data_IF_543637656940
#
_entry.id   IF_543637656940
#
_cell.length_a   1.000
_cell.length_b   1.000
_cell.length_c   1.000
_cell.angle_alpha   90.00
_cell.angle_beta   90.00
_cell.angle_gamma   90.00
#
_symmetry.space_group_name_H-M   'P 1'
#
loop_
_entity.id
_entity.type
_entity.pdbx_description
1 polymer ?
#
# COMPACT_ATOMS: atom_id res chain seq x y z
N UNK A 1 22.91 3.27 8.29
CA UNK A 1 21.89 4.63 8.07
C UNK A 1 21.57 5.04 9.87
N UNK A 2 21.72 6.23 10.41
CA UNK A 2 21.42 6.67 11.33
C UNK A 2 20.12 6.80 11.87
N UNK A 3 19.13 6.74 12.59
CA UNK A 3 18.15 7.06 13.02
C UNK A 3 18.31 8.42 13.80
N UNK A 4 17.08 9.09 13.67
CA UNK A 4 16.94 9.79 14.27
C UNK A 4 16.05 10.15 15.95
N UNK A 5 16.36 10.76 16.62
CA UNK A 5 15.55 10.81 17.90
C UNK A 5 14.04 10.30 18.33
N UNK A 6 13.19 10.61 17.32
CA UNK A 6 12.15 10.13 16.99
C UNK A 6 11.99 8.64 16.69
N UNK A 7 12.70 8.36 16.15
CA UNK A 7 12.94 7.25 15.86
C UNK A 7 13.34 6.25 17.10
N UNK A 8 14.53 7.05 17.59
CA UNK A 8 15.18 6.17 18.53
C UNK A 8 14.57 6.25 20.14
N UNK A 9 13.43 7.34 20.21
CA UNK A 9 12.60 6.53 20.92
C UNK A 9 11.46 5.44 20.79
N UNK A 10 11.11 6.04 19.54
CA UNK A 10 10.04 4.53 19.11
C UNK A 10 10.96 3.16 19.24
N UNK A 11 11.69 2.94 18.71
CA UNK A 11 12.90 1.49 18.78
C UNK A 11 13.12 1.52 20.65
N UNK A 12 13.33 2.69 21.35
CA UNK A 12 13.11 1.87 22.58
C UNK A 12 11.94 1.60 22.99
N UNK A 13 10.63 1.78 22.59
CA UNK A 13 9.62 0.98 23.36
C UNK A 13 9.31 -0.33 22.43
N UNK A 14 9.72 -0.28 21.33
CA UNK A 14 10.09 -1.82 20.73
C UNK A 14 10.59 -2.83 21.64
N UNK A 15 12.13 -2.21 21.49
CA UNK A 15 12.80 -2.93 22.41
C UNK A 15 12.87 -3.19 23.63
N UNK A 16 11.86 -2.39 24.42
CA UNK A 16 10.82 -3.00 25.34
C UNK A 16 9.54 -4.21 25.44
N UNK A 17 9.79 -4.86 24.33
CA UNK A 17 8.26 -5.26 24.27
C UNK A 17 6.93 -4.42 24.20
N UNK A 18 7.10 -3.30 24.19
CA UNK A 18 5.69 -2.74 24.33
C UNK A 18 5.29 -2.75 22.79
N UNK A 19 3.59 -2.85 22.89
CA UNK A 19 2.84 -2.35 21.63
C UNK A 19 3.13 -1.04 21.30
N UNK A 20 3.01 -1.00 20.39
CA UNK A 20 3.57 0.09 19.08
C UNK A 20 2.77 0.33 18.14
N UNK A 21 2.52 2.09 17.87
CA UNK A 21 1.70 1.89 17.08
C UNK A 21 2.50 3.61 16.59
N UNK A 22 3.46 3.37 15.61
CA UNK A 22 4.30 3.88 14.96
C UNK A 22 3.42 5.07 13.95
N UNK A 23 3.38 6.57 14.53
CA UNK A 23 2.53 7.18 13.33
C UNK A 23 3.60 8.41 12.87
N UNK A 24 2.96 9.08 11.86
CA UNK A 24 3.56 10.42 11.31
C UNK A 24 3.25 10.79 9.82
N UNK A 25 3.46 12.27 9.73
CA UNK A 25 2.78 12.50 8.18
C UNK A 25 3.30 11.25 6.61
N UNK A 26 3.48 11.46 6.02
CA UNK A 26 3.70 10.78 4.98
C UNK A 26 5.70 11.27 4.78
N UNK A 27 6.56 10.05 4.23
CA UNK A 27 7.72 11.31 4.43
C UNK A 27 8.68 11.37 5.16
N UNK A 28 7.87 10.26 7.11
CA UNK A 28 8.80 10.92 8.22
C UNK A 28 9.52 9.42 8.65
N UNK A 29 9.45 8.49 7.69
CA UNK A 29 10.94 7.48 7.71
C UNK A 29 9.91 6.56 8.72
N UNK A 30 8.80 6.21 9.00
CA UNK A 30 7.85 4.82 9.20
C UNK A 30 8.79 3.55 9.04
N UNK A 31 8.73 3.36 7.84
CA UNK A 31 8.89 2.19 6.76
C UNK A 31 10.43 2.01 7.22
N UNK A 32 11.41 3.23 7.36
CA UNK A 32 12.63 2.89 7.42
C UNK A 32 12.95 2.25 9.32
N UNK A 33 12.56 2.70 9.69
CA UNK A 33 12.45 2.11 11.27
C UNK A 33 12.34 0.98 11.79
N UNK A 34 10.93 0.65 10.76
CA UNK A 34 10.69 -0.60 10.75
C UNK A 34 11.15 -1.88 10.14
N UNK A 35 11.70 -1.55 9.30
CA UNK A 35 12.99 -2.85 8.97
C UNK A 35 14.15 -2.16 9.50
N UNK A 36 14.77 -1.43 10.21
CA UNK A 36 15.97 -1.38 10.76
C UNK A 36 15.61 -2.42 12.60
N UNK A 37 13.92 -2.28 13.12
CA UNK A 37 14.02 -2.86 14.13
C UNK A 37 13.65 -4.57 13.06
N UNK A 38 12.82 -5.07 12.49
CA UNK A 38 12.97 -6.27 11.71
C UNK A 38 14.47 -7.20 11.61
N UNK A 39 15.43 -5.65 11.06
CA UNK A 39 16.62 -6.35 11.20
C UNK A 39 17.48 -7.03 12.51
N UNK A 40 17.12 -5.76 13.52
CA UNK A 40 17.66 -5.80 14.55
C UNK A 40 17.21 -7.00 15.40
N UNK A 41 15.81 -7.24 15.23
CA UNK A 41 15.19 -8.35 16.20
C UNK A 41 16.04 -9.76 15.51
N UNK A 42 15.91 -10.00 14.30
CA UNK A 42 16.41 -11.03 13.40
C UNK A 42 17.67 -11.69 13.94
N UNK A 43 18.49 -10.27 14.28
CA UNK A 43 19.88 -10.54 14.85
C UNK A 43 19.79 -11.73 16.49
N UNK A 44 18.89 -11.17 17.17
CA UNK A 44 18.40 -11.72 18.18
C UNK A 44 17.72 -12.77 18.24
N UNK A 45 17.56 -13.67 17.33
CA UNK A 45 16.79 -15.12 16.61
C UNK A 45 14.99 -14.71 17.06
N UNK A 46 14.62 -14.00 16.74
CA UNK A 46 13.41 -13.31 16.81
C UNK A 46 12.13 -14.02 15.90
N UNK A 47 11.21 -14.42 16.17
CA UNK A 47 9.68 -15.00 15.15
C UNK A 47 9.29 -13.84 14.66
N UNK A 48 9.02 -13.13 13.72
CA UNK A 48 9.34 -11.92 13.32
C UNK A 48 7.71 -12.09 12.04
N UNK A 49 6.47 -11.91 12.51
CA UNK A 49 5.51 -11.93 11.35
C UNK A 49 5.39 -10.34 10.68
N UNK A 50 6.00 -10.25 9.09
CA UNK A 50 6.19 -9.18 8.79
C UNK A 50 4.95 -9.38 7.77
N UNK A 51 4.18 -7.88 8.03
CA UNK A 51 2.57 -7.63 7.81
C UNK A 51 2.44 -6.70 7.19
N UNK A 52 1.64 -6.22 5.93
CA UNK A 52 0.72 -5.02 5.73
C UNK A 52 -1.10 -5.48 5.08
N UNK A 53 -1.28 -4.41 5.50
CA UNK A 53 -2.78 -4.47 5.21
C UNK A 53 -2.69 -4.76 3.72
N UNK A 54 -1.97 -4.16 2.81
CA UNK A 54 -2.19 -4.15 1.35
C UNK A 54 -0.79 -5.18 0.65
N UNK A 55 -1.36 -5.67 -0.66
CA UNK A 55 0.03 -6.20 -1.41
C UNK A 55 1.36 -5.26 -1.14
N UNK A 56 0.95 -4.03 -2.02
CA UNK A 56 2.09 -3.31 -1.99
C UNK A 56 2.86 -2.93 -1.15
N UNK A 57 2.34 -2.39 0.52
CA UNK A 57 2.67 -2.20 1.24
C UNK A 57 3.41 -3.28 1.76
N UNK A 58 3.07 -4.73 1.92
CA UNK A 58 3.61 -5.80 2.29
C UNK A 58 4.92 -5.74 1.82
N UNK A 59 5.16 -5.78 0.29
CA UNK A 59 6.24 -6.22 -0.19
C UNK A 59 7.43 -5.17 -0.07
N UNK A 60 6.77 -4.42 0.03
CA UNK A 60 7.62 -2.62 0.49
C UNK A 60 8.49 -2.89 1.45
N UNK A 61 7.98 -3.67 2.50
CA UNK A 61 8.62 -4.02 4.03
C UNK A 61 9.22 -5.42 4.16
N UNK A 62 9.40 -6.03 2.99
CA UNK A 62 9.48 -7.12 2.71
C UNK A 62 8.92 -8.38 3.29
N UNK A 63 7.36 -8.39 3.93
CA UNK A 63 6.62 -9.37 4.13
C UNK A 63 5.14 -9.78 3.59
N UNK A 64 4.56 -10.21 3.96
CA UNK A 64 3.11 -10.99 2.88
C UNK A 64 1.71 -9.60 3.58
N UNK A 65 0.58 -10.00 3.07
CA UNK A 65 -0.49 -9.24 3.63
C UNK A 65 -0.70 -9.82 4.60
N UNK A 66 -1.53 -9.26 5.79
CA UNK A 66 -2.05 -9.65 6.55
C UNK A 66 -3.09 -11.13 6.64
N UNK A 67 -3.91 -10.96 5.83
CA UNK A 67 -4.61 -12.38 5.54
C UNK A 67 -4.01 -13.70 5.07
N UNK A 68 -2.83 -13.44 3.84
CA UNK A 68 -1.92 -14.21 3.99
C UNK A 68 -1.45 -14.80 4.65
N UNK A 69 -0.43 -14.28 5.54
CA UNK A 69 0.25 -14.01 6.64
C UNK A 69 -1.05 -15.08 7.89
N UNK A 70 -1.85 -15.08 7.87
CA UNK A 70 -2.93 -15.12 9.26
C UNK A 70 -3.72 -16.44 8.22
N UNK A 71 -3.50 -16.92 7.24
CA UNK A 71 -4.21 -18.03 6.58
C UNK A 71 -5.49 -17.87 6.97
N UNK A 72 -6.43 -16.71 6.87
CA UNK A 72 -7.52 -16.18 7.07
C UNK A 72 -8.54 -16.28 5.91
N UNK A 73 -7.99 -15.92 4.31
CA UNK A 73 -8.45 -15.74 3.46
C UNK A 73 -9.66 -14.39 3.31
N UNK A 74 -10.29 -13.78 2.98
CA UNK A 74 -11.39 -13.06 3.04
C UNK A 74 -11.73 -12.56 4.40
N UNK A 75 -11.23 -13.55 5.59
CA UNK A 75 -12.15 -13.41 6.90
C UNK A 75 -13.44 -13.19 7.35
N UNK A 76 -14.47 -13.98 6.55
CA UNK A 76 -15.82 -13.89 6.80
C UNK A 76 -15.77 -14.80 7.75
N UNK A 77 -15.47 -15.25 7.99
CA UNK A 77 -15.86 -16.82 9.37
C UNK A 77 -15.86 -15.68 10.19
N UNK A 78 -16.07 -16.55 11.81
CA UNK A 78 -15.50 -16.47 13.05
C UNK A 78 -14.41 -16.22 13.32
N UNK A 79 -14.10 -16.00 14.17
CA UNK A 79 -12.22 -16.33 15.06
C UNK A 79 -12.28 -17.87 15.08
N UNK A 80 -13.11 -17.90 15.92
CA UNK A 80 -13.17 -19.67 16.99
C UNK A 80 -12.63 -20.94 15.10
N UNK A 81 -13.97 -20.38 14.00
CA UNK A 81 -13.72 -21.47 12.77
C UNK A 81 -13.03 -21.24 11.93
N UNK A 82 -12.44 -19.97 12.03
CA UNK A 82 -10.70 -19.38 11.06
C UNK A 82 -9.69 -20.47 12.51
N UNK A 83 -9.41 -20.45 13.54
CA UNK A 83 -8.77 -20.72 14.19
C UNK A 83 -8.57 -22.28 14.37
N UNK A 84 -9.93 -22.90 13.90
CA UNK A 84 -10.28 -24.37 13.98
C UNK A 84 -9.64 -25.04 12.80
N UNK A 85 -10.13 -24.31 11.57
CA UNK A 85 -9.59 -24.07 10.30
C UNK A 85 -8.48 -24.74 10.10
N UNK A 86 -7.51 -23.38 10.75
CA UNK A 86 -5.95 -23.29 10.36
C UNK A 86 -5.62 -24.21 12.02
N UNK A 87 -5.57 -24.89 13.07
CA UNK A 87 -5.21 -25.39 13.30
C UNK A 87 -5.00 -27.15 13.04
N UNK A 88 -5.96 -28.01 12.12
CA UNK A 88 -6.72 -29.04 11.73
C UNK A 88 -5.88 -28.87 10.27
N UNK A 89 -6.27 -27.99 9.37
CA UNK A 89 -6.14 -27.65 8.04
C UNK A 89 -4.31 -27.23 7.65
N UNK A 90 -4.32 -26.66 8.55
CA UNK A 90 -2.84 -25.67 8.22
C UNK A 90 -2.56 -25.74 9.34
N UNK A 91 -1.21 -26.68 9.69
CA UNK A 91 -0.72 -26.89 10.88
C UNK A 91 0.49 -26.36 11.14
N UNK A 92 1.11 -25.99 9.61
CA UNK A 92 2.23 -25.63 9.61
C UNK A 92 2.21 -24.03 9.83
N UNK A 93 1.18 -23.16 9.30
CA UNK A 93 0.99 -21.75 10.00
C UNK A 93 0.20 -22.07 11.34
N UNK A 94 -0.43 -22.86 11.77
CA UNK A 94 -0.45 -22.76 13.26
C UNK A 94 0.64 -22.96 14.39
N UNK A 95 1.64 -23.97 13.49
CA UNK A 95 3.36 -23.46 14.61
C UNK A 95 3.86 -22.82 14.70
N UNK A 96 3.95 -22.09 13.46
CA UNK A 96 4.16 -20.36 13.26
C UNK A 96 3.39 -19.39 13.76
N UNK A 97 2.35 -19.54 13.96
CA UNK A 97 1.65 -18.52 14.63
C UNK A 97 1.60 -18.32 16.34
N UNK A 98 1.99 -20.18 17.03
CA UNK A 98 1.84 -20.52 18.43
C UNK A 98 3.93 -19.56 18.47
N UNK A 99 4.56 -19.77 17.55
CA UNK A 99 5.78 -19.54 17.60
C UNK A 99 6.46 -18.13 17.91
N UNK A 100 5.34 -17.17 17.29
CA UNK A 100 5.18 -15.77 17.22
C UNK A 100 5.88 -14.66 17.71
N UNK A 101 6.86 -13.99 18.00
CA UNK A 101 6.84 -13.16 18.83
C UNK A 101 6.16 -11.90 18.88
N UNK A 102 6.99 -11.44 17.60
CA UNK A 102 6.28 -9.45 17.31
C UNK A 102 5.31 -10.26 15.74
N UNK A 103 4.40 -9.32 15.86
CA UNK A 103 3.74 -8.97 14.52
C UNK A 103 3.77 -7.65 14.00
N UNK A 104 4.30 -7.33 12.92
CA UNK A 104 4.74 -6.12 12.46
C UNK A 104 2.77 -5.80 11.17
N UNK A 105 2.51 -5.22 11.35
CA UNK A 105 1.21 -4.50 10.30
C UNK A 105 1.68 -3.24 10.36
N UNK A 106 1.90 -3.15 8.52
CA UNK A 106 2.20 -1.85 8.12
C UNK A 106 0.58 -1.19 7.50
N UNK A 107 0.45 0.55 7.61
CA UNK A 107 -0.68 0.58 6.72
C UNK A 107 -2.20 0.10 7.37
N UNK A 108 -1.91 0.51 8.84
CA UNK A 108 -3.05 0.08 9.73
C UNK A 108 -4.41 1.00 9.43
N UNK A 109 -3.88 2.04 8.89
CA UNK A 109 -5.53 2.84 8.70
C UNK A 109 -6.21 2.37 7.78
N UNK A 110 -6.13 1.46 7.08
CA UNK A 110 -7.12 0.61 6.08
C UNK A 110 -7.87 -0.33 7.09
N UNK A 111 -7.55 -0.90 8.06
CA UNK A 111 -7.75 -2.06 9.18
C UNK A 111 -9.01 -1.39 9.76
N UNK A 112 -10.28 -2.11 9.84
CA UNK A 112 -11.32 -1.98 10.68
C UNK A 112 -11.27 -2.79 12.06
N UNK A 113 -12.29 -2.00 12.59
CA UNK A 113 -12.01 -2.48 14.29
C UNK A 113 -12.40 -4.03 14.37
N UNK A 114 -13.42 -4.27 13.47
CA UNK A 114 -13.94 -5.53 13.70
C UNK A 114 -12.89 -6.90 12.90
N UNK A 115 -12.12 -6.54 12.17
CA UNK A 115 -10.98 -7.15 11.60
C UNK A 115 -10.29 -7.41 12.66
N UNK A 116 -9.75 -6.17 13.59
CA UNK A 116 -8.40 -5.83 14.38
C UNK A 116 -8.93 -6.91 15.99
N UNK A 117 -10.07 -6.97 16.21
CA UNK A 117 -10.60 -7.80 17.36
C UNK A 117 -10.99 -9.51 16.49
N UNK A 118 -11.39 -9.17 15.41
CA UNK A 118 -11.12 -10.94 15.18
C UNK A 118 -10.03 -11.36 15.00
N UNK A 119 -8.90 -10.69 14.55
CA UNK A 119 -7.21 -10.73 14.81
C UNK A 119 -6.53 -11.49 16.06
N UNK A 120 -7.30 -10.58 16.74
CA UNK A 120 -6.96 -10.97 18.53
C UNK A 120 -7.84 -12.22 19.23
N UNK A 121 -8.83 -12.18 19.41
CA UNK A 121 -9.45 -13.08 19.31
C UNK A 121 -8.90 -14.77 18.70
N UNK A 122 -8.72 -14.52 17.58
CA UNK A 122 -8.42 -15.93 16.62
C UNK A 122 -6.69 -15.94 16.61
N UNK A 123 -5.50 -15.26 17.28
CA UNK A 123 -4.18 -15.28 17.70
C UNK A 123 -4.47 -16.19 19.49
N UNK A 124 -5.59 -14.98 20.30
CA UNK A 124 -5.99 -16.25 21.44
C UNK A 124 -6.33 -17.87 21.52
N UNK A 125 -7.08 -18.07 20.65
CA UNK A 125 -7.68 -19.30 20.56
C UNK A 125 -5.81 -19.97 20.05
N UNK A 126 -5.38 -19.82 18.99
CA UNK A 126 -4.24 -20.24 18.27
C UNK A 126 -2.79 -20.67 19.69
N UNK A 127 -3.27 -19.58 20.63
CA UNK A 127 -1.82 -19.82 20.98
C UNK A 127 -1.71 -19.97 22.71
N UNK A 128 -3.35 -20.21 22.60
CA UNK A 128 -4.17 -20.56 23.93
C UNK A 128 -3.75 -19.76 25.26
N UNK A 129 -3.88 -18.48 24.84
CA UNK A 129 -3.60 -17.42 25.64
C UNK A 129 -4.50 -15.94 25.79
N UNK A 130 -4.88 -15.56 26.76
CA UNK A 130 -6.41 -14.22 26.54
C UNK A 130 -5.77 -13.27 26.62
N UNK A 131 -4.26 -12.62 27.03
CA UNK A 131 -3.98 -11.71 26.77
C UNK A 131 -4.45 -11.12 25.22
N UNK A 132 -4.96 -10.12 24.62
CA UNK A 132 -4.97 -9.47 23.42
C UNK A 132 -3.70 -9.88 22.59
N UNK A 133 -4.36 -10.35 20.86
CA UNK A 133 -3.31 -11.04 19.86
C UNK A 133 -2.48 -12.35 20.59
N UNK A 134 -3.37 -13.06 21.41
CA UNK A 134 -2.40 -14.44 22.16
C UNK A 134 -0.87 -13.79 22.87
N UNK A 135 -1.08 -12.41 23.50
CA UNK A 135 0.43 -12.20 23.92
C UNK A 135 1.56 -11.77 22.62
N UNK A 136 1.18 -11.31 21.80
CA UNK A 136 2.19 -11.03 20.58
C UNK A 136 2.54 -9.89 21.10
N UNK A 137 3.78 -10.03 20.85
CA UNK A 137 4.04 -7.96 20.53
C UNK A 137 3.31 -7.44 19.11
N UNK A 138 2.70 -5.90 19.24
CA UNK A 138 2.89 -5.61 18.18
C UNK A 138 3.00 -4.33 17.68
N UNK A 139 3.63 -4.65 16.57
CA UNK A 139 4.14 -3.34 15.66
C UNK A 139 3.42 -2.84 14.54
N UNK A 140 2.38 -1.91 15.04
CA UNK A 140 1.72 -1.18 14.04
C UNK A 140 1.95 -0.06 13.47
N UNK A 141 2.43 -0.11 12.33
CA UNK A 141 2.55 1.78 11.54
C UNK A 141 1.13 1.77 10.04
N UNK A 142 1.17 3.43 10.20
CA UNK A 142 0.76 3.85 9.37
C UNK A 142 0.05 5.31 9.59
N UNK A 143 -0.97 6.03 9.48
CA UNK A 143 -1.51 7.10 9.74
C UNK A 143 -3.00 7.03 9.23
N UNK A 144 -3.63 7.42 10.43
CA UNK A 144 -5.50 7.51 10.06
C UNK A 144 -5.85 8.39 9.23
N UNK A 145 -4.90 9.62 9.35
CA UNK A 145 -5.54 10.92 8.60
C UNK A 145 -5.15 10.77 6.91
N UNK A 146 -4.13 9.62 6.88
CA UNK A 146 -4.93 9.14 5.13
C UNK A 146 -5.79 8.29 5.10
N UNK A 147 -6.31 7.31 4.27
CA UNK A 147 -7.52 6.95 3.52
C UNK A 147 -8.03 6.14 5.25
N UNK A 148 -9.03 6.03 5.37
CA UNK A 148 -10.01 4.90 6.57
C UNK A 148 -10.19 4.01 5.67
N UNK A 149 -10.68 2.71 6.73
CA UNK A 149 -11.30 1.56 5.80
C UNK A 149 -12.24 1.67 5.20
N UNK A 150 -12.42 0.80 4.40
CA UNK A 150 -12.97 0.88 2.93
C UNK A 150 -14.24 0.56 3.80
N UNK A 151 -14.48 0.32 4.88
CA UNK A 151 -16.07 -0.46 5.44
C UNK A 151 -15.78 -0.35 7.08
N UNK A 152 -16.77 -0.30 7.71
CA UNK A 152 -16.72 0.06 8.87
C UNK A 152 -15.85 1.04 10.08
N UNK A 153 -14.96 0.87 11.40
CA UNK A 153 -14.68 2.09 11.87
C UNK A 153 -13.43 1.78 11.97
N UNK A 154 -12.44 3.06 12.25
CA UNK A 154 -11.18 2.61 12.34
C UNK A 154 -10.62 1.33 13.59
N UNK A 155 -9.38 0.85 13.32
CA UNK A 155 -9.65 -0.05 14.17
C UNK A 155 -8.83 0.37 15.61
N UNK A 156 -8.24 1.54 16.15
CA UNK A 156 -8.49 2.39 17.18
C UNK A 156 -10.12 2.87 17.53
N UNK A 157 -11.28 2.16 17.13
CA UNK A 157 -11.72 2.48 18.09
C UNK A 157 -12.33 1.08 18.69
N UNK A 158 -11.76 -0.18 18.45
CA UNK A 158 -11.57 -1.11 18.98
C UNK A 158 -11.51 -1.11 20.51
N UNK A 159 -12.65 -2.27 21.18
CA UNK A 159 -12.23 -2.30 22.46
C UNK A 159 -10.82 -3.25 22.83
N UNK A 160 -9.97 -3.63 21.67
CA UNK A 160 -8.78 -4.55 22.01
C UNK A 160 -7.81 -3.80 22.02
N UNK A 161 -7.85 -2.35 21.28
CA UNK A 161 -7.01 -1.48 21.03
C UNK A 161 -6.35 -0.81 22.38
N UNK A 162 -7.59 -0.44 22.81
CA UNK A 162 -7.57 0.09 24.48
C UNK A 162 -7.03 -1.16 25.25
N UNK A 163 -6.94 -2.27 25.25
CA UNK A 163 -7.31 -3.36 26.43
C UNK A 163 -5.30 -3.78 26.09
N UNK A 164 -5.09 -3.71 24.44
CA UNK A 164 -3.40 -3.95 24.38
C UNK A 164 -2.68 -3.12 24.43
N UNK A 165 -3.17 -1.75 25.46
CA UNK A 165 -1.97 -0.61 25.73
C UNK A 165 -0.81 -0.42 24.91
N UNK A 166 -1.53 -0.23 24.05
CA UNK A 166 -0.26 0.50 22.71
C UNK A 166 0.35 1.55 22.72
N UNK A 167 1.45 1.83 22.58
CA UNK A 167 1.99 3.11 22.74
C UNK A 167 2.05 3.79 21.45
N UNK A 168 1.62 5.51 21.80
CA UNK A 168 1.77 6.31 20.09
C UNK A 168 3.21 6.54 20.42
N UNK A 169 3.75 6.20 18.76
CA UNK A 169 4.99 6.91 19.05
C UNK A 169 4.48 7.50 17.65
N UNK A 170 4.85 8.75 18.09
CA UNK A 170 5.27 10.05 16.41
C UNK A 170 5.78 10.69 16.03
N UNK A 171 6.75 10.10 14.50
CA UNK A 171 7.20 10.81 14.14
C UNK A 171 7.12 11.88 13.26
N UNK A 172 7.88 13.11 13.73
CA UNK A 172 7.89 14.42 13.17
C UNK A 172 8.86 14.89 12.31
N UNK A 173 9.54 14.70 12.21
CA UNK A 173 11.09 14.80 11.04
C UNK A 173 11.01 14.33 10.05
N UNK A 174 10.85 15.11 8.98
CA UNK A 174 10.76 15.03 7.72
C UNK A 174 11.80 14.10 6.85
N UNK A 175 11.61 12.72 6.27
CA UNK A 175 12.86 12.48 5.53
C UNK A 175 12.94 12.51 3.96
N UNK A 176 11.46 12.61 3.79
CA UNK A 176 11.37 12.72 2.18
C UNK A 176 11.69 14.51 1.53
N UNK A 177 10.84 15.12 1.92
CA UNK A 177 10.87 16.46 1.72
C UNK A 177 11.78 17.53 2.99
N UNK A 178 12.84 17.06 2.86
CA UNK A 178 14.40 17.54 3.60
C UNK A 178 13.96 19.26 2.81
N UNK A 179 13.98 18.77 1.51
CA UNK A 179 14.55 20.04 1.07
C UNK A 179 13.38 20.74 0.41
N UNK A 180 12.18 20.85 0.48
CA UNK A 180 10.98 21.28 0.71
C UNK A 180 10.45 21.37 1.94
N UNK A 181 10.73 22.16 2.74
CA UNK A 181 9.89 22.76 4.04
C UNK A 181 8.63 23.40 4.18
N UNK A 182 8.43 24.27 2.70
CA UNK A 182 6.58 24.83 2.58
C UNK A 182 5.94 23.67 2.38
N UNK A 183 6.24 22.86 1.43
CA UNK A 183 5.49 21.88 0.87
C UNK A 183 4.94 20.69 2.07
N UNK A 184 6.17 20.19 2.54
CA UNK A 184 5.92 19.77 4.26
C UNK A 184 5.11 20.03 4.95
N UNK A 185 5.15 21.43 5.55
CA UNK A 185 4.45 22.47 6.34
C UNK A 185 2.73 22.34 5.72
N UNK A 186 2.45 22.68 4.25
CA UNK A 186 1.37 22.36 3.67
C UNK A 186 0.73 20.94 3.76
N UNK A 187 1.82 19.68 3.52
CA UNK A 187 1.14 18.76 3.82
C UNK A 187 0.70 18.07 5.05
N UNK A 188 1.34 18.71 6.33
CA UNK A 188 0.80 18.80 8.22
C UNK A 188 -0.52 19.64 8.05
N UNK A 189 -0.36 20.80 7.62
CA UNK A 189 -1.64 21.81 7.49
C UNK A 189 -2.84 20.36 6.82
N UNK A 190 -2.75 20.25 5.17
CA UNK A 190 -3.51 19.59 4.44
C UNK A 190 -4.17 17.99 5.48
N UNK A 191 -2.63 17.35 6.28
CA UNK A 191 -3.47 16.02 7.08
C UNK A 191 -4.36 16.79 7.70
N UNK A 192 -4.52 17.51 8.76
CA UNK A 192 -4.92 18.32 10.00
C UNK A 192 -6.61 18.87 8.87
N UNK A 193 -6.93 18.90 7.85
CA UNK A 193 -7.86 20.03 7.37
C UNK A 193 -8.15 21.60 7.80
N UNK A 194 -6.57 21.94 7.73
CA UNK A 194 -6.40 23.25 8.21
C UNK A 194 -5.46 24.18 7.24
N UNK A 195 -5.61 23.72 5.85
CA UNK A 195 -5.37 24.79 5.73
C UNK A 195 -5.40 26.04 5.26
N UNK A 196 -4.65 27.09 5.29
CA UNK A 196 -4.38 28.92 4.75
C UNK A 196 -4.88 29.16 3.91
N UNK A 197 -5.19 30.16 3.47
CA UNK A 197 -5.82 30.70 1.99
C UNK A 197 -4.75 30.68 1.56
N UNK A 198 -3.83 30.93 1.70
CA UNK A 198 -1.95 31.23 1.52
C UNK A 198 -1.67 29.63 0.52
N UNK A 199 -1.67 28.76 1.71
CA UNK A 199 -1.87 27.24 1.10
C UNK A 199 -2.51 26.82 -0.04
N UNK A 200 -3.69 27.54 0.05
CA UNK A 200 -4.90 27.32 -1.61
C UNK A 200 -4.74 27.92 -2.59
N UNK A 201 -3.98 29.06 -2.38
CA UNK A 201 -3.19 29.60 -3.43
C UNK A 201 -1.83 29.31 -4.03
N UNK A 202 -1.39 28.55 -2.96
CA UNK A 202 0.18 27.66 -3.45
C UNK A 202 -0.15 26.51 -4.38
N UNK A 203 -1.66 25.69 -3.57
CA UNK A 203 -1.85 25.30 -4.64
C UNK A 203 -2.83 25.14 -5.87
N UNK A 204 -3.44 26.54 -5.80
CA UNK A 204 -4.12 26.77 -6.77
C UNK A 204 -2.45 27.18 -7.96
N UNK A 205 -1.43 27.42 -7.66
CA UNK A 205 -0.86 27.51 -9.06
C UNK A 205 -0.09 26.57 -9.52
N UNK A 206 -0.59 25.13 -8.96
CA UNK A 206 -0.46 23.91 -9.16
C UNK A 206 -1.43 23.73 -10.30
N UNK A 207 -2.44 24.58 -10.35
CA UNK A 207 -4.02 23.81 -11.71
C UNK A 207 -3.39 24.33 -12.65
N UNK A 208 -3.19 22.79 -13.58
CA UNK A 208 -3.04 23.11 -14.75
C UNK A 208 -1.54 22.80 -15.70
N UNK A 209 -0.57 23.40 -14.01
CA UNK A 209 1.19 23.61 -14.18
C UNK A 209 1.10 22.38 -15.37
N UNK A 210 1.65 22.87 -16.56
CA UNK A 210 2.37 22.31 -17.18
C UNK A 210 4.11 22.00 -17.19
N UNK A 211 4.39 21.96 -16.43
CA UNK A 211 5.50 21.73 -16.29
C UNK A 211 6.69 20.57 -17.03
N UNK A 212 7.65 21.14 -17.57
CA UNK A 212 8.27 19.66 -18.57
C UNK A 212 9.47 18.66 -17.55
N UNK A 213 8.44 17.87 -17.46
CA UNK A 213 8.50 16.85 -17.30
C UNK A 213 9.37 15.83 -18.18
N UNK A 214 10.81 15.23 -18.32
CA UNK A 214 11.39 14.36 -18.77
C UNK A 214 10.35 13.97 -20.18
N UNK A 215 10.91 14.31 -21.35
CA UNK A 215 9.86 13.90 -22.71
C UNK A 215 9.22 12.97 -22.88
N UNK A 216 9.70 11.76 -22.33
CA UNK A 216 9.06 10.36 -21.71
C UNK A 216 8.45 10.02 -20.99
N UNK A 217 8.59 10.65 -19.65
CA UNK A 217 7.56 10.49 -18.40
C UNK A 217 6.06 11.05 -18.73
N UNK A 218 5.61 10.73 -18.35
CA UNK A 218 3.72 11.64 -18.87
C UNK A 218 3.92 11.38 -16.79
N UNK A 219 3.00 12.15 -16.07
CA UNK A 219 2.87 12.35 -14.96
C UNK A 219 1.37 11.30 -14.76
N UNK A 220 2.10 10.12 -13.53
CA UNK A 220 0.80 9.47 -13.22
C UNK A 220 -0.52 9.90 -12.89
N UNK A 221 -1.78 10.00 -13.28
CA UNK A 221 -2.54 10.66 -13.06
C UNK A 221 -3.78 10.13 -11.64
N UNK A 222 -4.04 10.53 -10.42
CA UNK A 222 -4.03 9.76 -9.09
C UNK A 222 -5.73 10.21 -9.53
N UNK A 223 -7.10 9.59 -8.96
CA UNK A 223 -8.27 9.91 -9.50
C UNK A 223 -9.16 8.51 -8.25
N UNK A 224 -9.62 9.35 -7.98
CA UNK A 224 -10.63 8.92 -6.83
C UNK A 224 -11.29 7.55 -6.81
N UNK A 225 -11.62 7.03 -8.37
CA UNK A 225 -12.32 5.97 -8.86
C UNK A 225 -11.74 5.09 -9.35
N UNK A 226 -12.39 3.79 -10.12
CA UNK A 226 -11.73 2.91 -10.67
C UNK A 226 -11.75 3.18 -12.17
N UNK A 227 -13.50 3.78 -12.61
CA UNK A 227 -13.78 3.79 -13.68
C UNK A 227 -13.12 4.99 -13.99
N UNK A 228 -12.53 6.15 -13.47
CA UNK A 228 -12.00 7.14 -14.29
C UNK A 228 -10.57 6.82 -14.90
N UNK A 229 -9.53 5.62 -13.98
CA UNK A 229 -8.31 5.49 -14.06
C UNK A 229 -8.67 4.23 -15.51
N UNK A 230 -9.50 3.42 -15.32
CA UNK A 230 -9.88 2.71 -16.51
C UNK A 230 -9.97 3.46 -18.12
N UNK A 231 -10.54 4.51 -17.96
CA UNK A 231 -11.52 5.50 -18.84
C UNK A 231 -9.53 5.60 -19.55
N UNK A 232 -8.94 6.28 -18.58
CA UNK A 232 -7.99 7.27 -18.89
C UNK A 232 -6.63 6.25 -19.44
N UNK A 233 -6.46 5.39 -19.04
CA UNK A 233 -5.37 4.08 -19.29
C UNK A 233 -6.25 3.65 -20.53
N UNK A 234 -7.25 3.18 -21.24
CA UNK A 234 -7.94 3.00 -22.21
C UNK A 234 -7.44 3.74 -23.22
N UNK A 235 -7.83 4.89 -22.82
CA UNK A 235 -7.89 6.18 -23.99
C UNK A 235 -6.24 6.62 -24.07
N UNK A 236 -5.15 6.67 -23.38
CA UNK A 236 -4.19 6.56 -24.01
C UNK A 236 -3.40 5.44 -24.47
N UNK A 237 -3.81 4.37 -24.41
CA UNK A 237 -3.68 3.24 -25.08
C UNK A 237 -4.37 3.22 -26.60
N UNK A 238 -5.65 3.75 -26.46
CA UNK A 238 -5.97 4.08 -27.83
C UNK A 238 -5.27 5.07 -28.98
N UNK A 239 -4.92 6.62 -27.95
CA UNK A 239 -4.18 7.00 -28.67
C UNK A 239 -2.73 6.52 -29.04
N UNK A 240 -2.52 6.12 -28.55
CA UNK A 240 -0.93 5.62 -29.42
C UNK A 240 -0.75 4.54 -30.10
N UNK A 241 -2.45 3.62 -30.56
CA UNK A 241 -2.72 2.75 -31.60
C UNK A 241 -3.23 2.82 -32.88
N UNK A 242 -3.95 4.57 -32.60
CA UNK A 242 -4.29 5.04 -33.71
C UNK A 242 -3.06 6.27 -34.29
N UNK A 243 -1.77 6.04 -33.28
CA UNK A 243 -0.75 6.33 -34.62
C UNK A 243 0.07 5.45 -34.90
N UNK A 244 -0.53 4.66 -35.31
CA UNK A 244 0.43 3.33 -36.21
C UNK A 244 0.87 1.87 -35.39
N UNK A 245 0.91 1.78 -33.73
CA UNK A 245 1.38 1.13 -32.89
C UNK A 245 0.45 -0.62 -33.36
N UNK A 246 1.06 -1.31 -33.04
CA UNK A 246 0.54 -2.63 -32.65
C UNK A 246 0.14 -2.93 -31.17
N UNK A 247 -1.17 -3.39 -30.74
CA UNK A 247 -1.20 -4.33 -29.93
C UNK A 247 -1.14 -5.85 -29.73
N UNK A 248 -0.30 -5.70 -28.22
CA UNK A 248 0.08 -6.99 -27.85
C UNK A 248 -1.09 -7.57 -26.73
N UNK A 249 -1.46 -8.62 -26.82
CA UNK A 249 -2.49 -8.95 -24.97
C UNK A 249 -1.68 -10.18 -24.84
N UNK A 250 -1.69 -9.94 -23.61
CA UNK A 250 -1.42 -10.88 -22.28
C UNK A 250 -2.69 -11.67 -21.03
N UNK A 251 -2.95 -12.98 -21.74
CA UNK A 251 -4.07 -13.24 -20.29
C UNK A 251 -2.99 -14.14 -19.68
N UNK A 252 -3.64 -14.35 -18.24
CA UNK A 252 -3.10 -15.31 -17.27
C UNK A 252 -3.55 -16.90 -17.46
N UNK A 253 -2.39 -17.52 -17.18
CA UNK A 253 -2.97 -18.43 -17.06
C UNK A 253 -3.35 -19.14 -15.99
N UNK A 254 -4.26 -19.86 -15.70
CA UNK A 254 -4.60 -20.43 -14.10
C UNK A 254 -4.80 -21.87 -14.34
N UNK A 255 -3.86 -22.15 -13.25
CA UNK A 255 -3.16 -24.24 -13.19
C UNK A 255 -4.24 -24.72 -12.61
N UNK A 256 -4.77 -25.78 -13.02
CA UNK A 256 -6.15 -26.62 -12.48
C UNK A 256 -6.27 -27.41 -13.66
N UNK A 257 -6.87 -28.70 -13.04
CA UNK A 257 -7.25 -29.86 -13.80
C UNK A 257 -8.57 -29.38 -14.27
N UNK A 258 -9.44 -29.62 -13.35
CA UNK A 258 -10.89 -29.30 -13.44
C UNK A 258 -11.28 -27.77 -13.73
N UNK A 259 -12.12 -27.20 -14.19
CA UNK A 259 -12.83 -26.32 -14.41
C UNK A 259 -13.31 -25.51 -12.97
N UNK A 260 -13.59 -26.15 -11.95
CA UNK A 260 -13.75 -25.50 -11.17
C UNK A 260 -12.72 -24.99 -10.52
N UNK A 261 -11.70 -25.92 -10.17
CA UNK A 261 -10.66 -25.41 -10.07
C UNK A 261 -9.35 -24.10 -10.86
N UNK A 262 -9.71 -24.09 -12.17
CA UNK A 262 -9.50 -22.55 -12.56
C UNK A 262 -10.13 -21.66 -11.99
N UNK A 263 -11.48 -21.71 -11.86
CA UNK A 263 -12.31 -20.68 -11.63
C UNK A 263 -12.24 -20.36 -10.14
N UNK A 264 -11.52 -21.12 -8.87
CA UNK A 264 -11.24 -20.94 -7.43
C UNK A 264 -9.50 -20.06 -8.00
N UNK A 265 -9.04 -20.40 -8.59
CA UNK A 265 -7.69 -20.36 -9.19
C UNK A 265 -7.75 -18.43 -9.73
N UNK A 266 -8.82 -18.17 -10.62
CA UNK A 266 -8.96 -17.02 -11.47
C UNK A 266 -9.55 -16.07 -10.05
N UNK A 267 -10.41 -16.40 -9.55
CA UNK A 267 -10.77 -15.51 -8.04
C UNK A 267 -9.73 -15.54 -7.36
N UNK A 268 -9.17 -16.02 -6.98
CA UNK A 268 -7.90 -15.81 -6.11
C UNK A 268 -6.56 -14.71 -7.08
N UNK A 269 -6.25 -14.97 -8.26
CA UNK A 269 -5.79 -14.33 -8.82
C UNK A 269 -6.28 -12.87 -8.39
N UNK A 270 -7.30 -12.65 -9.26
CA UNK A 270 -8.35 -11.42 -8.93
C UNK A 270 -8.07 -10.52 -7.53
N UNK A 271 -8.26 -11.02 -6.78
CA UNK A 271 -8.02 -10.93 -5.37
C UNK A 271 -6.77 -10.17 -5.33
N UNK A 272 -5.53 -10.93 -5.96
CA UNK A 272 -4.39 -9.94 -5.73
C UNK A 272 -3.99 -9.15 -6.92
N UNK A 273 -5.11 -8.71 -7.76
CA UNK A 273 -5.15 -7.74 -8.56
C UNK A 273 -4.46 -8.46 -9.72
N UNK A 274 -4.06 -9.45 -10.43
CA UNK A 274 -4.23 -9.45 -11.67
C UNK A 274 -4.95 -9.44 -12.33
N UNK A 275 -4.58 -8.61 -13.50
CA UNK A 275 -5.55 -8.74 -14.44
C UNK A 275 -6.09 -9.62 -15.16
N UNK A 276 -7.59 -9.74 -15.43
CA UNK A 276 -8.29 -10.63 -16.42
C UNK A 276 -7.38 -10.88 -18.46
N UNK A 277 -7.07 -9.45 -18.69
CA UNK A 277 -6.45 -9.35 -19.80
C UNK A 277 -5.60 -8.25 -19.60
N UNK A 278 -4.82 -8.22 -20.23
CA UNK A 278 -3.36 -7.09 -20.23
C UNK A 278 -3.37 -6.42 -21.77
N UNK A 279 -3.48 -5.64 -22.44
CA UNK A 279 -3.33 -5.24 -23.27
C UNK A 279 -2.09 -3.97 -23.52
N UNK A 280 -1.07 -4.36 -24.25
CA UNK A 280 -0.01 -3.08 -24.21
C UNK A 280 0.34 -3.23 -25.78
N UNK A 281 1.23 -1.90 -25.89
CA UNK A 281 1.63 -1.33 -27.02
C UNK A 281 2.88 -0.83 -27.13
N UNK A 282 3.84 -0.64 -28.05
CA UNK A 282 4.81 0.24 -27.37
C UNK A 282 4.79 1.62 -27.04
N UNK A 283 5.53 1.99 -26.03
CA UNK A 283 5.25 3.88 -25.75
C UNK A 283 4.24 3.76 -24.54
N UNK A 284 3.89 2.17 -24.64
CA UNK A 284 2.90 2.31 -22.88
C UNK A 284 3.02 2.39 -21.85
N UNK A 285 2.81 3.08 -20.61
CA UNK A 285 3.55 3.32 -19.74
C UNK A 285 2.97 2.48 -18.53
N UNK A 286 3.42 1.55 -18.00
CA UNK A 286 3.57 0.25 -17.44
C UNK A 286 4.16 0.72 -15.67
N UNK A 287 3.99 0.24 -14.95
CA UNK A 287 4.15 -0.23 -13.16
C UNK A 287 4.06 -1.73 -13.27
N UNK A 288 5.32 -1.90 -12.58
CA UNK A 288 5.68 -3.51 -12.09
C UNK A 288 4.64 -3.70 -10.85
N UNK A 289 3.87 -5.07 -11.10
CA UNK A 289 2.99 -5.47 -10.43
C UNK A 289 3.25 -6.22 -9.41
N UNK A 290 4.95 -6.90 -9.72
CA UNK A 290 5.68 -8.08 -8.30
C UNK A 290 6.94 -7.56 -7.88
N UNK A 291 7.40 -8.32 -7.37
CA UNK A 291 9.11 -7.92 -6.51
C UNK A 291 9.52 -8.64 -7.65
N UNK A 292 10.12 -8.57 -8.73
CA UNK A 292 11.11 -9.64 -9.60
C UNK A 292 12.66 -9.25 -9.30
N UNK A 293 12.94 -10.40 -8.96
CA UNK A 293 13.97 -10.75 -7.78
C UNK A 293 15.69 -9.92 -8.74
N UNK A 294 15.71 -8.54 -9.02
CA UNK A 294 16.27 -7.50 -9.53
C UNK A 294 16.18 -6.73 -9.13
N UNK A 295 17.45 -5.93 -8.75
CA UNK A 295 17.21 -4.88 -7.82
C UNK A 295 16.91 -3.83 -8.03
N UNK A 296 16.50 -3.33 -9.36
CA UNK A 296 15.52 -2.46 -9.56
C UNK A 296 14.17 -2.74 -10.27
N UNK A 297 13.41 -3.93 -9.59
CA UNK A 297 12.39 -4.31 -10.57
C UNK A 297 11.20 -4.63 -9.19
N UNK A 298 10.88 -3.42 -8.29
CA UNK A 298 10.74 -3.77 -7.19
C UNK A 298 8.38 -3.19 -7.54
N UNK A 299 7.73 -3.91 -6.70
CA UNK A 299 6.82 -3.83 -6.79
C UNK A 299 6.18 -2.17 -6.95
N UNK A 300 5.89 -1.12 -8.08
CA UNK A 300 5.67 0.79 -8.09
C UNK A 300 6.65 0.76 -8.90
N UNK A 301 7.81 -0.01 -9.50
CA UNK A 301 8.84 0.83 -10.48
C UNK A 301 7.92 0.97 -11.70
N UNK A 302 7.87 2.22 -12.33
CA UNK A 302 7.39 2.86 -13.31
C UNK A 302 8.42 2.40 -14.43
N UNK A 303 7.69 2.39 -15.82
CA UNK A 303 8.80 2.20 -17.01
C UNK A 303 7.75 2.37 -18.00
N UNK A 304 8.67 2.59 -19.24
CA UNK A 304 7.58 2.79 -20.84
C UNK A 304 8.13 1.35 -21.45
N UNK A 305 6.88 0.89 -22.21
CA UNK A 305 7.10 -0.38 -22.85
C UNK A 305 8.00 0.32 -24.06
N UNK A 306 9.64 -0.38 -24.45
CA UNK A 306 9.68 -0.41 -25.50
C UNK A 306 9.80 -1.25 -26.67
N UNK A 307 9.62 -2.95 -26.67
CA UNK A 307 9.45 -3.61 -27.39
C UNK A 307 8.58 -4.74 -26.78
N UNK A 308 7.88 -5.34 -27.72
CA UNK A 308 6.71 -6.47 -27.17
C UNK A 308 7.41 -7.70 -27.92
N UNK A 309 6.82 -8.89 -27.51
CA UNK A 309 6.98 -10.36 -27.61
C UNK A 309 5.83 -11.01 -26.96
N UNK A 310 4.99 -12.20 -27.90
CA UNK A 310 4.18 -13.25 -26.91
C UNK A 310 4.46 -13.41 -26.10
N UNK A 311 5.63 -13.39 -25.32
CA UNK A 311 5.97 -14.31 -23.95
C UNK A 311 7.29 -13.26 -23.11
N UNK A 312 7.26 -12.44 -23.66
CA UNK A 312 8.18 -10.97 -22.92
C UNK A 312 7.66 -9.64 -23.24
N UNK A 313 8.22 -8.49 -22.43
CA UNK A 313 8.31 -7.30 -22.15
C UNK A 313 9.24 -6.48 -22.17
N UNK A 314 9.85 -5.86 -22.98
CA UNK A 314 11.24 -4.99 -22.61
C UNK A 314 10.60 -3.73 -22.42
N UNK A 315 11.06 -3.11 -21.12
CA UNK A 315 10.68 -1.62 -20.70
C UNK A 315 12.07 -1.03 -20.27
N UNK A 316 11.54 0.21 -20.38
CA UNK A 316 12.51 1.17 -19.88
C UNK A 316 12.25 1.75 -18.93
N UNK A 317 13.37 2.15 -17.94
CA UNK A 317 13.24 2.54 -17.19
C UNK A 317 13.24 4.03 -16.98
N UNK A 318 13.04 4.78 -15.73
CA UNK A 318 13.48 6.22 -15.34
C UNK A 318 15.37 6.60 -16.13
N UNK A 319 15.86 5.86 -15.40
CA UNK A 319 17.27 6.18 -15.87
C UNK A 319 17.87 5.19 -16.79
N UNK A 320 17.12 5.22 -17.82
CA UNK A 320 17.37 4.30 -19.42
C UNK A 320 17.50 3.31 -19.11
N UNK A 321 17.68 2.25 -18.15
CA UNK A 321 18.44 1.19 -18.28
C UNK A 321 17.41 0.35 -18.55
N UNK A 322 17.15 -0.85 -19.36
CA UNK A 322 16.26 -1.41 -20.48
C UNK A 322 16.44 -2.86 -19.38
N UNK A 323 15.18 -3.70 -19.28
CA UNK A 323 14.58 -4.65 -18.30
C UNK A 323 13.83 -5.39 -19.33
N UNK A 324 14.39 -6.67 -19.09
CA UNK A 324 12.68 -7.90 -20.09
C UNK A 324 11.81 -8.21 -18.85
N UNK A 325 10.68 -8.17 -18.73
CA UNK A 325 9.99 -8.95 -18.16
C UNK A 325 9.21 -9.82 -18.69
N UNK A 326 9.32 -11.09 -18.13
CA UNK A 326 8.75 -12.30 -18.61
C UNK A 326 7.41 -12.47 -17.41
N UNK A 327 6.70 -13.52 -17.99
CA UNK A 327 5.64 -14.02 -16.61
C UNK A 327 5.86 -14.47 -16.30
N UNK A 328 5.27 -14.37 -14.45
CA UNK A 328 6.13 -14.95 -13.14
C UNK A 328 4.97 -16.25 -12.83
N UNK A 329 5.09 -17.07 -11.80
CA UNK A 329 4.21 -17.89 -11.61
C UNK A 329 3.97 -17.59 -9.78
N UNK A 330 2.81 -17.20 -9.80
CA UNK A 330 2.85 -17.12 -8.23
C UNK A 330 1.60 -17.73 -7.84
N UNK A 331 1.82 -18.74 -6.48
CA UNK A 331 1.32 -19.69 -5.89
C UNK A 331 0.47 -19.45 -4.46
N UNK A 332 -0.65 -20.22 -4.37
CA UNK A 332 -0.99 -19.85 -2.59
C UNK A 332 -0.13 -20.44 -1.64
N UNK A 333 0.50 -20.02 -0.71
CA UNK A 333 1.19 -21.20 0.11
C UNK A 333 0.36 -21.60 0.85
N UNK A 334 -1.07 -21.44 0.67
CA UNK A 334 -2.04 -21.94 2.10
C UNK A 334 -2.53 -22.90 1.05
N UNK A 335 -2.76 -22.96 -0.27
CA UNK A 335 -3.18 -24.07 -1.41
C UNK A 335 -2.56 -24.18 -2.73
N UNK A 336 -1.25 -25.32 -2.08
CA UNK A 336 -0.27 -24.88 -3.50
C UNK A 336 -0.91 -25.28 -4.38
N UNK A 337 -2.43 -25.58 -4.02
CA UNK A 337 -3.11 -26.18 -6.08
C UNK A 337 -3.16 -24.57 -6.67
N UNK A 338 -3.46 -23.95 -6.04
CA UNK A 338 -3.64 -22.44 -6.55
C UNK A 338 -2.54 -21.44 -7.20
N UNK A 339 -2.39 -21.52 -8.56
CA UNK A 339 -0.87 -21.23 -8.88
C UNK A 339 -1.64 -20.04 -10.53
N UNK A 340 -1.22 -18.95 -10.63
CA UNK A 340 -0.98 -18.34 -11.85
C UNK A 340 0.15 -18.22 -12.24
N UNK A 341 0.15 -18.01 -13.55
CA UNK A 341 1.46 -17.45 -14.45
C UNK A 341 0.85 -16.32 -15.24
N UNK A 342 1.57 -15.17 -15.38
CA UNK A 342 1.57 -13.85 -15.47
C UNK A 342 2.49 -12.75 -16.03
N UNK A 343 1.94 -11.62 -16.35
CA UNK A 343 2.86 -10.68 -16.79
C UNK A 343 2.62 -9.74 -15.83
N UNK A 344 3.78 -9.50 -15.00
CA UNK A 344 3.46 -8.78 -14.06
C UNK A 344 4.11 -6.79 -13.96
N UNK A 345 2.62 -6.49 -14.75
CA UNK A 345 2.48 -5.66 -15.21
C UNK A 345 1.27 -4.68 -15.40
N UNK A 346 0.69 -3.45 -15.36
CA UNK A 346 -0.18 -2.99 -15.13
C UNK A 346 0.03 -1.56 -16.05
N UNK A 347 -1.17 -1.22 -17.17
CA UNK A 347 -0.93 0.33 -17.63
C UNK A 347 -0.73 1.37 -16.58
N UNK A 348 -0.56 2.15 -16.02
CA UNK A 348 0.26 3.49 -15.54
C UNK A 348 0.62 4.84 -15.53
N UNK A 349 -0.25 5.69 -16.78
CA UNK A 349 -1.25 6.55 -16.74
C UNK A 349 -2.01 7.49 -16.06
N UNK A 350 -3.04 6.58 -15.42
CA UNK A 350 -3.64 6.80 -14.48
C UNK A 350 -3.29 5.49 -13.32
N UNK A 351 -4.06 5.80 -11.81
CA UNK A 351 -3.87 4.97 -10.82
C UNK A 351 -5.23 5.48 -9.90
N UNK A 352 -5.46 4.81 -9.04
CA UNK A 352 -6.44 5.34 -7.99
C UNK A 352 -5.54 5.58 -6.65
N UNK A 353 -6.10 6.90 -5.93
CA UNK A 353 -5.33 7.25 -4.91
C UNK A 353 -5.07 6.27 -3.85
N UNK A 354 -6.15 5.23 -3.82
CA UNK A 354 -5.88 3.86 -2.57
C UNK A 354 -4.72 3.31 -3.70
N UNK A 355 -4.50 2.75 -4.73
CA UNK A 355 -3.57 2.29 -4.87
C UNK A 355 -2.14 2.68 -4.89
N UNK A 356 -2.34 4.22 -4.73
CA UNK A 356 -0.79 5.20 -4.69
C UNK A 356 -0.87 5.19 -3.59
N UNK A 357 -1.22 4.39 -2.23
CA UNK A 357 -1.02 4.70 -1.29
C UNK A 357 0.92 3.77 -0.68
N UNK A 358 1.38 4.32 0.20
CA UNK A 358 3.11 3.75 0.16
C UNK A 358 3.93 3.99 -1.18
N UNK A 359 3.07 4.20 -2.58
CA UNK A 359 3.95 4.80 -3.59
C UNK A 359 4.57 6.61 -3.14
N UNK A 360 5.42 6.33 -3.80
CA UNK A 360 6.41 7.35 -4.24
C UNK A 360 6.36 8.58 -5.61
N UNK A 361 5.73 9.26 -6.12
CA UNK A 361 5.57 9.63 -7.65
C UNK A 361 6.46 10.47 -7.61
N UNK A 362 7.67 10.88 -8.62
CA UNK A 362 8.35 11.51 -9.10
C UNK A 362 7.53 12.82 -9.85
N UNK A 363 6.72 12.52 -10.41
CA UNK A 363 5.82 13.33 -11.32
C UNK A 363 4.26 12.93 -11.26
N UNK A 364 2.93 13.81 -10.55
CA UNK A 364 1.76 13.12 -10.27
C UNK A 364 0.97 14.45 -10.65
N UNK A 365 -0.36 13.96 -11.29
CA UNK A 365 -1.45 15.30 -11.55
C UNK A 365 -2.46 14.39 -10.75
N UNK A 366 -3.30 15.17 -10.23
CA UNK A 366 -4.01 14.68 -9.94
C UNK A 366 -5.70 15.73 -9.63
N UNK A 367 -6.68 15.39 -9.56
CA UNK A 367 -8.07 15.70 -9.20
C UNK A 367 -8.45 15.77 -7.82
N UNK A 368 -8.49 16.80 -7.51
CA UNK A 368 -8.39 17.09 -5.93
C UNK A 368 -10.05 18.09 -5.86
N UNK A 369 -10.74 17.78 -6.61
CA UNK A 369 -12.23 18.27 -7.38
C UNK A 369 -12.96 17.79 -6.21
N UNK A 370 -14.14 18.20 -6.81
CA UNK A 370 -15.94 17.43 -6.03
C UNK A 370 -15.93 16.17 -6.15
N UNK A 371 -14.72 15.25 -6.86
CA UNK A 371 -14.64 13.71 -7.12
C UNK A 371 -14.36 13.22 -5.35
N UNK A 372 -13.39 13.93 -4.59
CA UNK A 372 -12.56 13.31 -3.71
C UNK A 372 -14.17 13.15 -2.62
N UNK A 373 -14.58 12.29 -2.12
CA UNK A 373 -15.68 11.82 -1.17
C UNK A 373 -15.15 11.27 -0.11
N UNK A 374 -13.65 10.93 0.64
CA UNK A 374 -13.38 10.27 1.55
C UNK A 374 -12.48 10.95 2.36
N UNK A 375 -12.40 11.55 3.70
CA UNK A 375 -11.85 12.13 4.64
C UNK A 375 -10.34 11.48 4.36
N UNK A 376 -9.06 12.31 4.52
CA UNK A 376 -7.76 12.43 4.23
C UNK A 376 -7.46 11.57 2.90
N UNK A 377 -8.73 11.28 1.89
CA UNK A 377 -8.15 11.27 0.71
C UNK A 377 -7.42 12.09 -0.45
N UNK A 378 -7.30 13.72 -0.33
CA UNK A 378 -7.02 14.31 -0.93
C UNK A 378 -5.57 14.66 -0.38
N UNK A 379 -5.41 14.57 0.95
CA UNK A 379 -4.06 14.56 1.98
C UNK A 379 -3.25 13.39 1.27
N UNK A 380 -3.78 12.34 1.50
CA UNK A 380 -2.99 10.64 0.79
C UNK A 380 -2.50 11.10 -0.85
N UNK A 381 -3.43 11.60 -1.60
CA UNK A 381 -2.98 12.24 -3.11
C UNK A 381 -1.28 13.07 -2.66
N UNK A 382 -1.80 14.18 -2.48
CA UNK A 382 -0.85 15.42 -2.33
C UNK A 382 0.76 14.58 -1.72
N UNK A 383 0.43 13.23 -0.86
CA UNK A 383 1.80 13.27 -0.17
C UNK A 383 2.20 12.49 -1.13
N UNK A 384 2.04 11.70 -2.04
CA UNK A 384 2.86 10.82 -2.52
C UNK A 384 3.49 11.79 -3.40
N UNK A 385 3.92 13.08 -3.72
CA UNK A 385 4.82 13.72 -4.76
C UNK A 385 5.86 13.85 -3.56
N UNK A 386 7.10 14.52 -4.35
CA UNK A 386 8.00 14.26 -3.63
C UNK A 386 8.10 16.03 -3.37
N UNK A 387 7.98 16.95 -3.96
CA UNK A 387 7.87 18.49 -4.14
C UNK A 387 6.99 18.93 -4.65
N UNK A 388 6.57 19.82 -4.34
CA UNK A 388 5.46 21.03 -4.79
C UNK A 388 5.81 21.32 -6.03
N UNK A 389 7.09 21.39 -6.59
CA UNK A 389 7.07 21.15 -8.43
C UNK A 389 6.55 20.17 -9.06
N UNK A 390 6.90 18.88 -7.96
CA UNK A 390 6.32 17.54 -9.27
C UNK A 390 4.44 17.10 -8.71
N UNK A 391 4.10 18.23 -7.92
CA UNK A 391 2.39 18.38 -8.53
C UNK A 391 1.74 19.23 -9.68
N UNK A 392 0.92 18.75 -10.29
CA UNK A 392 -0.05 19.33 -11.34
C UNK A 392 -1.17 18.71 -10.70
N UNK A 393 -2.55 19.98 -10.95
CA UNK A 393 -3.31 19.48 -10.36
C UNK A 393 -4.67 19.65 -11.74
N UNK A 394 -5.75 18.90 -11.47
CA UNK A 394 -6.39 18.92 -12.70
C UNK A 394 -7.66 20.36 -12.28
N UNK A 395 -8.17 19.34 -11.22
CA UNK A 395 -9.50 20.18 -10.34
C UNK A 395 -9.16 20.48 -8.60
N UNK A 396 -9.30 21.86 -8.21
CA UNK A 396 -9.13 21.73 -6.99
C UNK A 396 -10.10 22.83 -6.12
N UNK A 397 -10.52 22.02 -4.97
CA UNK A 397 -11.88 22.09 -3.91
C UNK A 397 -11.33 22.44 -2.68
N UNK A 398 -11.41 23.59 -2.35
CA UNK A 398 -11.13 23.77 -0.78
C UNK A 398 -11.46 22.54 0.36
N UNK A 399 -13.11 21.81 -0.19
CA UNK A 399 -14.14 20.56 0.57
C UNK A 399 -13.33 19.76 0.32
N UNK A 400 -12.52 19.17 -0.28
CA UNK A 400 -11.56 18.05 -0.65
C UNK A 400 -11.01 17.79 0.61
N UNK A 401 -9.95 18.90 1.22
CA UNK A 401 -8.96 18.71 2.24
C UNK A 401 -9.97 18.34 3.69
N UNK A 402 -10.85 17.72 4.10
CA UNK A 402 -11.60 17.37 5.40
C UNK A 402 -10.64 16.28 5.93
N UNK A 403 -10.46 16.51 7.43
CA UNK A 403 -10.24 15.37 8.44
C UNK A 403 -10.76 14.82 8.67
N UNK A 404 -10.95 13.75 9.59
CA UNK A 404 -12.11 12.69 9.90
C UNK A 404 -12.18 13.45 11.30
N UNK A 405 -12.92 13.95 12.66
CA UNK A 405 -13.34 14.24 13.56
C UNK A 405 -12.86 13.04 14.71
N UNK A 406 -13.10 12.17 14.17
CA UNK A 406 -12.57 10.80 15.42
C UNK A 406 -11.14 10.96 15.04
N UNK A 407 -10.50 10.96 14.04
CA UNK A 407 -9.21 11.26 13.93
C UNK A 407 -8.79 12.40 14.81
N UNK A 408 -9.21 13.27 14.55
CA UNK A 408 -8.59 14.73 15.33
C UNK A 408 -8.59 14.01 16.97
N UNK A 409 -9.98 13.64 16.90
CA UNK A 409 -9.52 13.40 18.70
C UNK A 409 -8.69 12.29 19.17
N UNK A 410 -8.43 11.46 18.56
CA UNK A 410 -7.40 10.42 18.72
C UNK A 410 -5.92 10.91 18.60
N UNK A 411 -5.83 11.53 17.65
CA UNK A 411 -4.02 12.19 17.59
C UNK A 411 -4.30 13.63 18.45
N UNK A 412 -5.50 13.98 19.30
CA UNK A 412 -5.26 15.35 20.23
C UNK A 412 -5.36 16.57 19.36
N UNK A 413 -5.96 16.43 18.05
CA UNK A 413 -5.77 18.09 17.30
C UNK A 413 -6.98 18.60 17.99
N UNK A 414 -6.93 20.01 18.45
CA UNK A 414 -7.99 20.68 18.36
C UNK A 414 -8.44 21.28 17.22
N UNK A 415 -9.33 21.66 16.57
CA UNK A 415 -9.73 22.68 15.46
C UNK A 415 -10.24 23.70 15.98
#
# INVERSE_FOLDING_TARGET
>A
MSLNDDQLQALAYLNRGCNVFITGSAGTGKTHLIRFFIHDQHTYGKQIGITATTGAAALHIGGKTLHSFMAIGLAKKSAEALAMQTMTKNKRTAKKLRALDTLVIDEVSLMDAELFDKLSAYLQIIRDDVRPFGGVQLVLCGDFAQLPPVSGSYCFTSKVWKQANIKLAKLTTPMRQQDDTVFFSLLERARWGSLTEEDMETLRSRVQATESFPDYIVPTRLYSVNADVDAINSQHLQDILDKGETMQQYEPKYEGGAEAQKERTRAWATSLGVPARLALCRGAQVVVTYNINQEDLVNGTRAVVEDLSPTSVIIKLKNGVRKVISPIVVSCDDDKSLRVTYLPLKLAWAVTIHRSQGLTLDAVQMDLGNRIFATGQAYTALSRAKTLESVSIISLSPNAFKADPLVLKFYGVSQ
#
